data_IF_886852891649
#
_entry.id   IF_886852891649
#
_cell.length_a   1.000
_cell.length_b   1.000
_cell.length_c   1.000
_cell.angle_alpha   90.00
_cell.angle_beta   90.00
_cell.angle_gamma   90.00
#
_symmetry.space_group_name_H-M   'P 1'
#
loop_
_entity.id
_entity.type
_entity.pdbx_description
1 polymer ?
#
# COMPACT_ATOMS: atom_id res chain seq x y z
N UNK A 1 -6.31 -41.41 38.47
CA UNK A 1 -7.00 -39.67 37.87
C UNK A 1 -5.47 -39.24 37.07
N UNK A 2 -5.03 -39.25 35.68
CA UNK A 2 -3.80 -38.81 35.20
C UNK A 2 -4.05 -37.97 34.26
N UNK A 3 -2.97 -36.80 35.28
CA UNK A 3 -2.79 -35.70 34.67
C UNK A 3 -2.29 -35.57 33.29
N UNK A 4 -2.94 -35.29 32.45
CA UNK A 4 -2.34 -35.64 31.30
C UNK A 4 -2.16 -33.73 31.25
N UNK A 5 -0.81 -33.40 31.62
CA UNK A 5 0.17 -32.28 31.10
C UNK A 5 1.14 -32.63 30.01
N UNK A 6 0.25 -32.03 28.41
CA UNK A 6 0.63 -32.13 27.36
C UNK A 6 1.81 -30.86 27.55
N UNK A 7 2.88 -30.51 26.78
CA UNK A 7 3.96 -29.60 27.28
C UNK A 7 3.63 -28.48 25.49
N UNK A 8 2.13 -28.20 25.97
CA UNK A 8 1.77 -27.32 24.58
C UNK A 8 2.42 -25.73 24.62
N UNK A 9 3.83 -25.84 25.41
CA UNK A 9 4.44 -24.75 24.85
C UNK A 9 6.04 -24.51 23.97
N UNK A 10 6.65 -25.58 23.83
CA UNK A 10 7.78 -25.44 23.27
C UNK A 10 7.86 -25.41 21.78
N UNK A 11 6.98 -26.01 20.91
CA UNK A 11 6.30 -26.11 19.82
C UNK A 11 5.57 -25.12 19.17
N UNK A 12 5.56 -23.77 19.49
CA UNK A 12 4.73 -22.92 18.90
C UNK A 12 6.07 -22.05 18.11
N UNK A 13 7.21 -21.42 18.69
CA UNK A 13 8.25 -21.12 18.29
C UNK A 13 8.63 -21.82 16.84
N UNK A 14 9.08 -22.71 16.98
CA UNK A 14 9.95 -23.25 15.25
C UNK A 14 8.57 -23.02 14.55
N UNK A 15 7.59 -23.17 14.45
CA UNK A 15 6.21 -23.28 13.71
C UNK A 15 5.96 -21.99 13.10
N UNK A 16 6.38 -20.87 14.16
CA UNK A 16 6.48 -19.53 13.89
C UNK A 16 7.30 -18.90 12.84
N UNK A 17 8.43 -19.57 13.29
CA UNK A 17 9.75 -19.10 12.65
C UNK A 17 9.85 -19.99 11.11
N UNK A 18 8.98 -21.03 10.82
CA UNK A 18 8.97 -22.07 9.67
C UNK A 18 7.74 -20.88 8.99
N UNK A 19 6.76 -20.58 9.67
CA UNK A 19 5.66 -19.69 8.72
C UNK A 19 6.26 -18.22 8.52
N UNK A 20 7.00 -17.79 8.95
CA UNK A 20 7.68 -16.34 8.58
C UNK A 20 8.72 -16.93 7.96
N UNK A 21 9.49 -17.81 7.48
CA UNK A 21 10.50 -17.67 6.56
C UNK A 21 9.62 -18.39 4.96
N UNK A 22 8.53 -19.37 5.21
CA UNK A 22 8.24 -19.32 4.02
C UNK A 22 7.34 -17.97 3.46
N UNK A 23 6.84 -17.45 4.42
CA UNK A 23 5.97 -16.44 4.04
C UNK A 23 7.12 -15.30 3.40
N UNK A 24 8.43 -15.08 3.78
CA UNK A 24 9.52 -14.47 2.84
C UNK A 24 9.60 -14.95 1.77
N UNK A 25 9.80 -15.95 1.89
CA UNK A 25 10.13 -17.24 0.27
C UNK A 25 9.22 -16.92 -0.47
N UNK A 26 7.80 -17.19 -0.37
CA UNK A 26 6.67 -17.00 -0.98
C UNK A 26 6.46 -15.60 -1.58
N UNK A 27 6.68 -14.50 -1.24
CA UNK A 27 6.10 -13.06 -1.08
C UNK A 27 7.33 -12.55 -1.16
N UNK A 28 8.23 -12.70 -1.18
CA UNK A 28 9.58 -11.32 -0.70
C UNK A 28 10.86 -11.82 -2.11
N UNK A 29 10.68 -12.46 -2.91
CA UNK A 29 11.13 -12.27 -4.28
C UNK A 29 10.43 -11.52 -5.25
N UNK A 30 9.27 -11.82 -5.34
CA UNK A 30 8.42 -11.73 -6.65
C UNK A 30 7.60 -10.70 -6.56
N UNK A 31 6.46 -10.30 -5.41
CA UNK A 31 5.50 -9.44 -5.63
C UNK A 31 6.12 -8.57 -5.11
N UNK A 32 6.89 -8.14 -3.59
CA UNK A 32 7.33 -7.20 -3.48
C UNK A 32 8.63 -6.42 -4.28
N UNK A 33 9.28 -7.07 -5.39
CA UNK A 33 10.43 -6.54 -5.92
C UNK A 33 9.22 -6.04 -7.09
N UNK A 34 8.26 -6.67 -7.25
CA UNK A 34 7.31 -6.11 -8.46
C UNK A 34 6.62 -4.57 -8.13
N UNK A 35 5.98 -4.90 -6.62
CA UNK A 35 5.37 -3.56 -6.71
C UNK A 35 6.20 -2.10 -6.26
N UNK A 36 7.40 -2.41 -5.40
CA UNK A 36 8.60 -1.71 -5.49
C UNK A 36 9.50 -1.09 -6.95
N UNK A 37 9.50 -1.54 -7.84
CA UNK A 37 9.43 -1.53 -9.14
C UNK A 37 8.76 -0.64 -10.16
N UNK A 38 7.18 -0.72 -9.66
CA UNK A 38 6.13 0.14 -9.71
C UNK A 38 6.17 1.05 -9.35
N UNK A 39 6.96 1.45 -8.33
CA UNK A 39 6.81 2.61 -7.00
C UNK A 39 5.72 2.73 -6.44
N UNK A 40 5.34 1.23 -6.02
CA UNK A 40 3.79 1.03 -4.82
C UNK A 40 5.05 1.09 -3.22
N UNK A 41 4.40 1.40 -2.83
CA UNK A 41 4.26 1.26 -1.32
C UNK A 41 3.61 -0.20 -0.71
N UNK A 42 4.95 -0.81 -0.11
CA UNK A 42 5.03 -2.18 0.63
C UNK A 42 4.63 -2.13 1.82
N UNK A 43 3.90 -2.18 2.84
CA UNK A 43 3.94 -2.16 4.09
C UNK A 43 3.33 -3.61 4.55
N UNK A 44 4.31 -3.85 5.63
CA UNK A 44 4.72 -5.42 6.12
C UNK A 44 3.36 -5.27 7.69
N UNK A 45 2.72 -6.09 7.80
CA UNK A 45 1.90 -6.07 8.83
C UNK A 45 2.30 -7.17 10.13
N UNK A 46 1.62 -7.76 10.75
CA UNK A 46 1.90 -9.23 11.64
C UNK A 46 1.63 -10.11 11.35
N UNK A 47 1.81 -11.17 11.25
CA UNK A 47 1.78 -12.98 10.98
C UNK A 47 1.96 -12.91 9.65
N UNK A 48 2.52 -12.40 8.63
CA UNK A 48 2.28 -12.19 7.44
C UNK A 48 1.62 -11.60 6.16
N UNK A 49 0.93 -10.60 7.09
CA UNK A 49 -0.01 -9.73 6.57
C UNK A 49 0.69 -9.07 5.79
N UNK A 50 0.51 -8.49 4.12
CA UNK A 50 1.21 -6.85 3.63
C UNK A 50 0.06 -6.35 2.76
N UNK A 51 -0.09 -4.80 2.67
CA UNK A 51 -0.69 -4.16 2.70
C UNK A 51 0.56 -3.36 0.97
N UNK A 52 -0.71 -3.46 -0.10
CA UNK A 52 0.35 -2.81 -1.36
C UNK A 52 -0.23 -1.67 -1.59
N UNK A 53 -0.27 -0.11 -1.50
CA UNK A 53 -0.61 0.75 -2.01
C UNK A 53 0.06 1.51 -3.13
N UNK A 54 -1.05 1.80 -4.60
CA UNK A 54 0.12 2.72 -5.10
C UNK A 54 -0.36 4.04 -4.86
N UNK A 55 0.35 4.77 -4.82
CA UNK A 55 0.61 6.19 -4.91
C UNK A 55 -0.18 7.15 -6.06
N UNK A 56 -0.06 6.49 -7.21
CA UNK A 56 -0.78 6.74 -7.92
C UNK A 56 -2.91 7.06 -7.85
N UNK A 57 -2.97 6.15 -7.00
CA UNK A 57 -4.47 6.51 -6.54
C UNK A 57 -4.48 7.79 -5.80
N UNK A 58 -3.78 8.25 -4.94
CA UNK A 58 -3.77 9.57 -4.02
C UNK A 58 -3.82 10.40 -4.93
N UNK A 59 -3.53 10.57 -6.31
CA UNK A 59 -4.06 11.20 -7.45
C UNK A 59 -5.59 11.22 -8.07
N UNK A 60 -6.05 10.46 -7.74
CA UNK A 60 -7.40 10.38 -8.04
C UNK A 60 -8.65 10.56 -7.11
N UNK A 61 -9.40 11.65 -7.58
CA UNK A 61 -10.06 12.12 -6.37
C UNK A 61 -11.64 11.69 -6.96
N UNK A 62 -12.98 12.36 -6.12
CA UNK A 62 -14.31 12.27 -6.99
C UNK A 62 -14.01 13.99 -7.20
N UNK A 63 -15.12 14.02 -8.36
CA UNK A 63 -15.29 15.18 -8.99
C UNK A 63 -15.77 16.08 -7.91
N UNK A 64 -15.26 17.21 -7.59
CA UNK A 64 -15.90 18.17 -6.83
C UNK A 64 -17.76 18.64 -7.10
N UNK A 65 -17.68 18.76 -8.21
CA UNK A 65 -18.87 19.28 -9.15
C UNK A 65 -20.17 17.84 -9.14
N UNK A 66 -20.01 17.04 -9.25
CA UNK A 66 -21.09 16.15 -9.14
C UNK A 66 -21.11 14.95 -8.11
N UNK A 67 -19.76 15.36 -7.06
CA UNK A 67 -19.45 14.78 -6.14
C UNK A 67 -19.12 12.96 -6.06
N UNK A 68 -18.68 12.44 -7.06
CA UNK A 68 -17.97 11.08 -7.94
C UNK A 68 -19.49 10.59 -8.34
N UNK A 69 -20.47 11.14 -8.98
CA UNK A 69 -21.45 10.74 -9.85
C UNK A 69 -21.29 10.10 -11.10
N UNK A 70 -20.54 11.10 -11.88
CA UNK A 70 -20.33 11.63 -13.01
C UNK A 70 -21.64 12.18 -13.78
N UNK A 71 -22.73 12.19 -13.24
CA UNK A 71 -23.86 12.91 -13.81
C UNK A 71 -24.17 14.36 -13.39
N UNK A 72 -24.49 15.11 -13.65
CA UNK A 72 -24.91 16.27 -13.28
C UNK A 72 -26.27 16.37 -12.51
N UNK A 73 -26.41 16.76 -11.31
CA UNK A 73 -27.09 17.04 -10.33
C UNK A 73 -28.53 17.49 -10.87
N UNK A 74 -28.48 18.61 -11.57
CA UNK A 74 -29.27 19.53 -12.15
C UNK A 74 -30.50 18.49 -13.26
N UNK A 75 -29.81 17.98 -14.56
CA UNK A 75 -30.66 17.22 -15.61
C UNK A 75 -29.87 16.18 -15.56
N UNK A 76 -29.19 15.59 -14.82
CA UNK A 76 -28.87 14.31 -15.09
C UNK A 76 -27.77 13.91 -16.70
N UNK A 77 -27.19 14.95 -17.12
CA UNK A 77 -26.42 14.95 -18.23
C UNK A 77 -25.16 14.48 -17.52
N UNK A 78 -24.12 14.21 -18.73
CA UNK A 78 -22.53 13.94 -18.33
C UNK A 78 -21.83 15.07 -17.35
N UNK A 79 -21.48 14.95 -16.39
CA UNK A 79 -20.89 16.27 -15.99
C UNK A 79 -20.22 16.46 -16.39
N UNK A 80 -19.92 17.92 -16.90
CA UNK A 80 -18.61 18.74 -17.56
C UNK A 80 -17.51 19.00 -17.21
N UNK A 81 -17.53 18.84 -15.60
CA UNK A 81 -16.09 19.03 -15.04
C UNK A 81 -15.40 17.72 -14.58
N UNK A 82 -16.13 16.62 -15.43
CA UNK A 82 -15.44 15.38 -15.23
C UNK A 82 -15.72 14.64 -16.37
N UNK A 83 -15.86 15.24 -17.40
CA UNK A 83 -16.98 14.79 -18.80
C UNK A 83 -17.31 13.10 -18.82
N UNK A 84 -18.35 13.16 -17.46
CA UNK A 84 -18.90 11.77 -17.06
C UNK A 84 -18.15 10.55 -16.23
N UNK A 85 -16.84 10.92 -15.92
CA UNK A 85 -15.76 9.52 -15.45
C UNK A 85 -16.13 9.79 -13.63
N UNK A 86 -16.96 10.86 -13.20
CA UNK A 86 -17.01 11.28 -11.89
C UNK A 86 -15.95 11.13 -10.85
N UNK A 87 -14.81 10.56 -11.54
CA UNK A 87 -13.74 11.20 -10.78
C UNK A 87 -12.47 12.26 -11.88
N UNK A 88 -11.72 13.11 -11.19
CA UNK A 88 -10.89 13.47 -11.79
C UNK A 88 -9.36 13.71 -11.22
N UNK A 89 -8.16 14.11 -11.98
CA UNK A 89 -6.68 13.25 -11.32
C UNK A 89 -5.79 14.76 -11.48
N UNK A 90 -5.26 15.16 -10.04
CA UNK A 90 -4.89 16.08 -9.92
C UNK A 90 -3.57 15.44 -10.39
N UNK A 91 -2.68 16.41 -10.44
CA UNK A 91 -0.98 16.71 -10.60
C UNK A 91 -0.74 16.37 -9.45
N UNK A 92 0.37 15.54 -9.30
CA UNK A 92 0.85 15.05 -7.78
C UNK A 92 1.66 16.51 -7.30
N UNK A 93 1.36 17.04 -6.13
CA UNK A 93 2.21 18.01 -5.76
C UNK A 93 3.95 17.74 -6.31
N UNK A 94 4.39 18.16 -6.71
CA UNK A 94 6.00 17.91 -6.89
C UNK A 94 6.51 17.74 -5.83
N UNK A 95 7.02 16.15 -5.60
CA UNK A 95 8.16 16.13 -4.28
C UNK A 95 8.95 17.24 -3.95
N UNK A 96 9.24 17.91 -3.33
CA UNK A 96 10.48 19.09 -3.13
C UNK A 96 11.53 18.16 -3.08
N UNK A 97 12.66 18.37 -4.15
CA UNK A 97 14.05 17.85 -4.48
C UNK A 97 14.83 17.99 -2.71
N UNK A 98 14.83 16.76 -2.75
CA UNK A 98 16.32 15.91 -1.83
C UNK A 98 17.53 16.86 -1.80
N UNK A 99 17.55 17.88 -1.36
CA UNK A 99 18.95 18.49 -1.24
C UNK A 99 19.71 17.51 -0.97
N UNK A 100 20.66 16.78 -1.65
CA UNK A 100 22.06 15.94 -1.77
C UNK A 100 22.97 17.22 -1.08
N UNK A 101 22.79 16.87 0.38
CA UNK A 101 23.90 17.31 1.17
C UNK A 101 24.88 16.68 0.91
N UNK A 102 26.02 17.08 0.56
CA UNK A 102 27.31 16.68 0.34
C UNK A 102 28.46 17.29 1.29
N UNK A 103 28.56 16.35 2.16
CA UNK A 103 29.79 16.30 3.22
C UNK A 103 31.10 17.43 2.94
N UNK A 104 31.50 17.97 3.68
CA UNK A 104 32.61 19.04 3.75
C UNK A 104 33.25 18.87 5.51
N UNK A 105 33.95 17.40 5.05
CA UNK A 105 34.75 17.09 6.39
C UNK A 105 36.29 18.17 6.73
N UNK A 106 37.04 19.00 7.29
CA UNK A 106 38.48 18.78 7.64
C UNK A 106 39.28 19.71 6.94
N UNK A 107 39.99 20.82 7.48
CA UNK A 107 40.97 20.66 7.55
C UNK A 107 41.65 21.30 9.27
#
# INVERSE_FOLDING_TARGET
MQDHNLPTSRERGWFDRLLLRLGEWLFAADEDARATARGWEVRRGARGTRGYRDPRWDTVHACASCGGYGLSPSDGAACPGCAGTGVVRRAPATAVPVADGCEGARS
#
